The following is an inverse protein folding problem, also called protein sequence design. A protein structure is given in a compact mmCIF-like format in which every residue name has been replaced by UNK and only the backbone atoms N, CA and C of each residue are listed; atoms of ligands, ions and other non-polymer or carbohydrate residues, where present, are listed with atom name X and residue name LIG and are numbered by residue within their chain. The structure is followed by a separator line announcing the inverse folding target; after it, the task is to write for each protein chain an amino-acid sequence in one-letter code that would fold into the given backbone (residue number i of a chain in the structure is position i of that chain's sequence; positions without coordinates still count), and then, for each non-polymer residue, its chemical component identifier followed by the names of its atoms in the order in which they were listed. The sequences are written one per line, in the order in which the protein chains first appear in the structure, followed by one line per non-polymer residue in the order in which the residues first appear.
data_IF_199587690451
#
_entry.id   IF_199587690451
#
_cell.length_a   1.000
_cell.length_b   1.000
_cell.length_c   1.000
_cell.angle_alpha   90.00
_cell.angle_beta   90.00
_cell.angle_gamma   90.00
#
_symmetry.space_group_name_H-M   'P 1'
#
loop_
_entity.id
_entity.type
_entity.pdbx_description
1 polymer ?
#
# COMPACT_ATOMS: atom_id res chain seq x y z
N UNK A 1 -11.90 17.48 -8.97
CA UNK A 1 -10.85 16.04 -9.02
C UNK A 1 -9.72 16.25 -8.29
N UNK A 2 -9.56 16.14 -7.47
CA UNK A 2 -8.12 15.82 -7.02
C UNK A 2 -7.21 14.88 -7.46
N UNK A 3 -6.26 15.30 -8.19
CA UNK A 3 -5.08 14.10 -8.92
C UNK A 3 -4.66 13.44 -7.78
N UNK A 4 -4.10 12.02 -8.26
CA UNK A 4 -3.33 11.14 -7.33
C UNK A 4 -1.94 11.61 -7.89
N UNK A 5 -1.33 11.89 -6.63
CA UNK A 5 -0.20 12.06 -6.40
C UNK A 5 0.66 10.78 -6.21
N UNK A 6 1.19 10.06 -7.50
CA UNK A 6 2.38 9.02 -7.45
C UNK A 6 3.40 9.27 -7.35
N UNK A 7 3.92 7.92 -6.24
CA UNK A 7 5.36 8.55 -5.63
C UNK A 7 6.11 7.34 -6.35
N UNK A 8 5.73 6.21 -6.62
CA UNK A 8 6.64 5.07 -7.29
C UNK A 8 5.60 4.37 -8.17
N UNK A 9 6.09 4.29 -9.27
CA UNK A 9 5.04 3.56 -10.25
C UNK A 9 5.82 2.51 -10.94
N UNK A 10 5.29 1.35 -11.82
CA UNK A 10 5.44 0.31 -12.43
C UNK A 10 4.68 0.12 -13.34
N UNK A 11 5.05 0.37 -14.79
CA UNK A 11 4.28 1.01 -15.92
C UNK A 11 4.15 -0.65 -16.81
N UNK A 12 5.19 -1.09 -16.03
CA UNK A 12 5.69 -2.54 -16.89
C UNK A 12 4.27 -3.69 -16.23
N UNK A 13 3.55 -3.23 -15.44
CA UNK A 13 2.76 -4.39 -14.46
C UNK A 13 1.69 -4.22 -14.63
N UNK A 14 0.66 -4.95 -14.17
CA UNK A 14 -0.43 -4.88 -14.54
C UNK A 14 -1.35 -3.45 -13.96
N UNK A 15 -2.27 -3.40 -14.51
CA UNK A 15 -3.31 -1.80 -13.86
C UNK A 15 -3.74 -2.11 -12.71
N UNK A 16 -3.84 -2.97 -12.15
CA UNK A 16 -3.93 -3.08 -10.74
C UNK A 16 -3.92 -1.97 -9.86
N UNK A 17 -2.99 -1.14 -9.86
CA UNK A 17 -3.28 0.52 -8.90
C UNK A 17 -3.94 1.15 -9.68
N UNK A 18 -4.03 1.76 -10.82
CA UNK A 18 -4.74 2.32 -11.01
C UNK A 18 -6.37 2.16 -11.05
N UNK A 19 -6.71 0.95 -10.88
CA UNK A 19 -7.92 0.24 -10.68
C UNK A 19 -8.42 0.21 -8.85
N UNK A 20 -7.06 -0.04 -8.49
CA UNK A 20 -7.36 0.30 -6.81
C UNK A 20 -8.00 1.89 -6.75
N UNK A 21 -7.27 2.87 -7.08
CA UNK A 21 -7.45 4.37 -7.04
C UNK A 21 -8.86 4.53 -7.59
N UNK A 22 -9.09 3.97 -8.83
CA UNK A 22 -11.04 4.21 -9.00
C UNK A 22 -11.49 3.75 -7.99
N UNK A 23 -11.34 2.64 -7.64
CA UNK A 23 -12.29 2.23 -6.37
C UNK A 23 -12.20 3.14 -4.90
N UNK A 24 -11.14 3.47 -4.63
CA UNK A 24 -11.35 4.22 -3.33
C UNK A 24 -11.58 5.84 -3.81
N UNK A 25 -11.59 5.99 -5.01
CA UNK A 25 -12.09 7.45 -5.60
C UNK A 25 -14.18 7.29 -5.49
N UNK A 26 -14.25 5.92 -6.29
CA UNK A 26 -15.81 5.54 -5.51
C UNK A 26 -16.48 5.62 -4.03
N UNK A 27 -15.45 5.13 -3.25
CA UNK A 27 -16.08 5.02 -1.96
C UNK A 27 -15.95 6.43 -1.27
N UNK A 28 -15.02 7.44 -1.61
CA UNK A 28 -14.46 8.06 -1.44
C UNK A 28 -13.84 9.47 -2.03
N UNK A 29 -14.73 10.03 -2.73
CA UNK A 29 -14.53 10.99 -3.75
C UNK A 29 -13.78 11.87 -3.45
N UNK A 30 -14.12 12.59 -2.23
CA UNK A 30 -13.34 13.70 -1.59
C UNK A 30 -11.97 13.61 -1.13
N UNK A 31 -11.39 12.06 -1.00
CA UNK A 31 -10.02 11.55 -0.62
C UNK A 31 -9.10 12.65 -1.60
N UNK A 32 -8.00 12.81 -0.96
CA UNK A 32 -6.34 12.85 -1.57
C UNK A 32 -6.33 11.34 -1.56
N UNK A 33 -5.70 11.19 -2.89
CA UNK A 33 -5.00 9.38 -2.92
C UNK A 33 -3.93 9.75 -3.37
N UNK A 34 -2.73 8.97 -2.88
CA UNK A 34 -1.52 9.00 -3.11
C UNK A 34 -1.25 7.61 -3.24
N UNK A 35 -0.11 7.50 -4.68
CA UNK A 35 0.12 5.72 -5.20
C UNK A 35 1.75 5.69 -4.62
N UNK A 36 2.17 4.36 -4.57
CA UNK A 36 3.29 3.74 -4.86
C UNK A 36 3.25 2.54 -4.81
N UNK A 37 4.04 1.60 -5.72
CA UNK A 37 3.63 0.75 -6.61
C UNK A 37 5.21 -0.31 -5.23
N UNK A 38 4.34 -1.54 -4.84
CA UNK A 38 5.26 -2.18 -3.90
C UNK A 38 6.53 -2.54 -4.10
N UNK A 39 7.07 -2.95 -5.84
CA UNK A 39 8.23 -2.98 -6.52
C UNK A 39 8.19 -4.40 -6.47
N UNK A 40 9.35 -4.96 -7.06
CA UNK A 40 10.41 -6.55 -7.53
C UNK A 40 10.89 -7.11 -6.24
N UNK A 41 11.72 -6.20 -5.21
CA UNK A 41 12.37 -6.44 -5.10
C UNK A 41 12.22 -6.50 -3.11
N UNK A 42 12.76 -7.27 -2.79
CA UNK A 42 13.25 -7.90 -1.44
C UNK A 42 13.10 -6.91 -0.32
N UNK A 43 11.67 -5.82 0.47
CA UNK A 43 11.38 -5.12 1.28
C UNK A 43 11.19 -3.89 0.44
N UNK A 44 11.15 -4.01 -0.95
CA UNK A 44 10.54 -2.72 -1.59
C UNK A 44 9.08 -2.28 -1.09
N UNK A 45 7.75 -3.14 -0.96
CA UNK A 45 6.73 -3.06 -0.04
C UNK A 45 6.87 -2.26 1.31
N UNK A 46 8.20 -2.38 1.93
CA UNK A 46 8.35 -1.90 3.16
C UNK A 46 8.56 -0.36 3.36
N UNK A 47 9.39 0.07 2.06
CA UNK A 47 9.77 1.27 1.53
C UNK A 47 8.54 1.91 1.05
N UNK A 48 7.47 1.48 0.07
CA UNK A 48 6.74 1.98 0.09
C UNK A 48 5.80 2.55 0.88
N UNK A 49 5.34 1.14 1.97
CA UNK A 49 4.72 2.08 3.28
C UNK A 49 5.38 3.13 3.36
N UNK A 50 6.48 3.31 4.15
CA UNK A 50 6.85 4.05 5.47
C UNK A 50 6.89 5.60 3.78
N UNK A 51 7.05 5.35 2.53
CA UNK A 51 6.53 6.47 1.89
C UNK A 51 5.31 7.25 1.75
N UNK A 52 4.52 6.40 1.62
CA UNK A 52 2.94 6.78 1.91
C UNK A 52 2.80 7.40 3.44
N UNK A 53 3.51 6.55 4.47
CA UNK A 53 3.16 7.74 5.70
C UNK A 53 3.58 8.98 5.51
N UNK A 54 5.15 9.01 4.94
CA UNK A 54 5.65 10.04 5.28
C UNK A 54 4.72 10.95 4.50
N UNK A 55 4.67 11.08 2.86
CA UNK A 55 3.68 11.49 2.10
C UNK A 55 1.92 12.21 2.99
N UNK A 56 2.02 11.76 4.50
CA UNK A 56 0.49 11.85 5.01
C UNK A 56 -0.64 11.06 4.96
N UNK A 57 -0.37 9.64 4.44
CA UNK A 57 -1.68 8.94 4.25
C UNK A 57 -1.95 8.77 5.58
N UNK A 58 -3.27 8.84 5.85
CA UNK A 58 -3.85 8.80 6.91
C UNK A 58 -4.74 7.39 6.94
N UNK A 59 -5.12 6.54 5.63
CA UNK A 59 -5.34 5.42 4.87
C UNK A 59 -4.65 4.52 4.50
N UNK A 60 -4.06 3.84 4.50
CA UNK A 60 -3.48 2.83 3.73
C UNK A 60 -4.03 1.78 3.30
N UNK A 61 -4.10 0.85 2.00
CA UNK A 61 -4.70 -0.16 1.20
C UNK A 61 -3.45 -0.86 0.29
N UNK A 62 -3.44 -2.31 0.74
CA UNK A 62 -2.85 -3.19 0.06
C UNK A 62 -2.97 -4.28 -0.43
N UNK A 63 -3.20 -4.77 -1.53
CA UNK A 63 -3.46 -6.37 -2.09
C UNK A 63 -1.90 -6.99 -2.61
N UNK A 64 -0.58 -6.48 -2.42
CA UNK A 64 0.17 -7.28 -2.41
C UNK A 64 0.82 -7.98 -1.29
N UNK A 65 0.76 -9.57 -1.34
CA UNK A 65 1.28 -10.49 -0.44
C UNK A 65 3.00 -10.41 -0.62
N UNK A 66 3.43 -9.92 0.77
CA UNK A 66 5.01 -10.62 1.04
C UNK A 66 5.34 -11.92 1.11
N UNK A 67 6.55 -12.56 0.58
CA UNK A 67 6.83 -13.70 0.89
C UNK A 67 7.15 -14.28 1.81
N UNK A 68 7.19 -13.62 2.57
CA UNK A 68 7.83 -13.82 4.01
C UNK A 68 6.50 -12.88 5.29
N UNK A 69 5.42 -13.39 5.04
CA UNK A 69 4.31 -12.63 6.11
C UNK A 69 3.81 -13.98 6.57
N UNK A 70 4.53 -15.22 6.41
CA UNK A 70 4.20 -16.26 7.43
C UNK A 70 3.55 -15.65 9.17
N UNK A 71 2.23 -16.25 9.14
CA UNK A 71 1.42 -16.24 10.13
C UNK A 71 2.13 -15.85 12.21
N UNK A 72 3.86 -17.13 11.80
CA UNK A 72 4.24 -16.69 12.91
C UNK A 72 6.00 -16.17 12.99
N UNK A 73 6.18 -15.45 11.94
CA UNK A 73 6.98 -14.40 12.02
C UNK A 73 6.85 -12.93 11.03
N UNK A 74 7.19 -12.05 11.78
CA UNK A 74 7.19 -10.84 10.85
C UNK A 74 8.19 -10.38 10.30
N UNK A 75 7.75 -9.92 8.77
CA UNK A 75 9.03 -9.77 7.62
C UNK A 75 9.14 -7.93 7.65
N UNK A 76 10.07 -7.43 6.97
CA UNK A 76 10.22 -6.43 7.16
C UNK A 76 8.80 -5.43 6.74
N UNK A 77 7.93 -5.71 5.74
CA UNK A 77 6.61 -5.36 5.28
C UNK A 77 5.98 -5.52 6.63
N UNK A 78 5.90 -6.07 7.04
CA UNK A 78 5.17 -6.37 8.70
C UNK A 78 5.66 -4.90 9.57
N UNK A 79 6.75 -5.28 9.98
CA UNK A 79 7.60 -3.77 10.98
C UNK A 79 7.36 -2.81 10.03
N UNK A 80 6.96 -2.10 8.75
CA UNK A 80 6.19 -1.52 8.66
C UNK A 80 5.21 -0.66 8.50
N UNK A 81 4.69 -1.86 8.47
CA UNK A 81 2.62 -1.80 8.70
C UNK A 81 2.89 -1.36 10.50
N UNK A 82 3.74 -1.96 11.19
CA UNK A 82 3.23 -1.86 12.76
C UNK A 82 3.74 -0.02 12.91
N UNK A 83 4.86 0.24 12.55
CA UNK A 83 5.31 1.59 12.56
C UNK A 83 4.16 2.04 11.92
N UNK A 84 3.83 2.55 10.76
CA UNK A 84 2.62 3.09 10.15
C UNK A 84 1.01 2.75 11.22
N UNK A 85 0.85 1.73 12.08
CA UNK A 85 -0.30 2.04 12.85
C UNK A 85 -0.17 3.11 14.00
N UNK A 86 1.08 2.39 14.39
CA UNK A 86 1.87 3.41 15.40
C UNK A 86 1.88 4.48 15.30
N UNK A 87 1.65 4.83 14.06
CA UNK A 87 1.92 6.44 13.61
C UNK A 87 0.14 6.82 13.73
N UNK A 88 -1.03 5.98 13.84
CA UNK A 88 -2.27 6.44 13.82
C UNK A 88 -2.46 6.29 12.25
N UNK A 89 -2.00 5.55 11.11
CA UNK A 89 -2.68 5.06 10.16
C UNK A 89 -3.41 3.94 9.76
N UNK A 90 -4.51 4.05 9.78
CA UNK A 90 -5.45 2.73 9.49
C UNK A 90 -5.00 1.82 8.13
N UNK A 91 -4.45 0.83 8.65
CA UNK A 91 -3.98 -0.30 7.71
C UNK A 91 -4.82 -1.11 7.50
N UNK A 92 -4.92 -1.91 5.89
CA UNK A 92 -5.68 -2.74 5.42
C UNK A 92 -5.61 -3.18 4.58
N UNK A 93 -5.00 -4.51 4.52
CA UNK A 93 -4.44 -5.57 3.37
C UNK A 93 -5.51 -6.42 3.48
N UNK A 94 -5.41 -6.93 1.38
CA UNK A 94 -5.88 -8.11 1.09
C UNK A 94 -5.50 -9.45 1.67
N UNK A 95 -6.83 -10.28 1.68
CA UNK A 95 -6.55 -11.88 2.51
C UNK A 95 -5.54 -12.48 1.60
N UNK A 96 -5.76 -12.33 0.59
CA UNK A 96 -4.53 -13.16 -0.36
C UNK A 96 -5.83 -14.13 -1.35
N UNK A 97 -5.35 -14.98 -2.75
CA UNK A 97 -5.79 -15.95 -3.18
C UNK A 97 -5.57 -17.38 -2.96
N UNK A 98 -4.69 -18.02 -1.92
CA UNK A 98 -4.26 -19.04 -1.30
C UNK A 98 -4.50 -19.86 -0.79
N UNK A 99 -6.25 -20.59 -0.81
CA UNK A 99 -6.76 -20.95 0.01
C UNK A 99 -6.26 -22.34 0.29
#
# INVERSE_FOLDING_TARGET
MSPVRILTDNPDEDDEGRAMARVLHSVAPGAAIVFAAAGPEDGAKATSIDDLVAAGATVIVDDVQGEDERAFRRGPSGAAVQRAVDAGVFYVTAAGKYG
#
